data_IF_197581517636
#
_entry.id   IF_197581517636
#
_cell.length_a   1.000
_cell.length_b   1.000
_cell.length_c   1.000
_cell.angle_alpha   90.00
_cell.angle_beta   90.00
_cell.angle_gamma   90.00
#
_symmetry.space_group_name_H-M   'P 1'
#
loop_
_entity.id
_entity.type
_entity.pdbx_description
1 polymer ?
#
# COMPACT_ATOMS: atom_id res chain seq x y z
N UNK A 1 -9.95 -24.62 -35.09
CA UNK A 1 -10.74 -23.24 -34.18
C UNK A 1 -10.39 -24.20 -32.74
N UNK A 2 -9.18 -24.77 -32.31
CA UNK A 2 -9.18 -25.02 -30.99
C UNK A 2 -9.77 -23.65 -29.50
N UNK A 3 -11.19 -24.09 -29.10
CA UNK A 3 -11.52 -23.15 -28.15
C UNK A 3 -11.01 -23.87 -26.58
N UNK A 4 -10.15 -22.54 -26.07
CA UNK A 4 -9.05 -23.26 -24.88
C UNK A 4 -11.09 -23.21 -23.92
N UNK A 5 -10.00 -24.38 -22.66
CA UNK A 5 -11.41 -24.61 -21.71
C UNK A 5 -11.21 -23.22 -20.64
N UNK A 6 -12.64 -22.52 -20.49
CA UNK A 6 -12.34 -21.58 -19.58
C UNK A 6 -12.44 -22.52 -18.25
N UNK A 7 -11.17 -22.03 -17.54
CA UNK A 7 -11.15 -22.61 -16.35
C UNK A 7 -12.46 -22.41 -15.20
N UNK A 8 -13.04 -22.96 -14.93
CA UNK A 8 -14.55 -23.07 -14.23
C UNK A 8 -13.45 -22.65 -13.07
N UNK A 9 -13.98 -21.71 -12.16
CA UNK A 9 -13.70 -21.34 -11.40
C UNK A 9 -14.28 -21.77 -10.00
N UNK A 10 -14.07 -22.52 -8.96
CA UNK A 10 -14.55 -23.67 -8.38
C UNK A 10 -15.74 -22.81 -7.39
N UNK A 11 -16.83 -22.89 -7.79
CA UNK A 11 -18.07 -21.89 -6.54
C UNK A 11 -18.69 -22.36 -6.26
N UNK A 12 -17.96 -23.56 -5.18
CA UNK A 12 -18.48 -24.62 -4.35
C UNK A 12 -18.33 -24.17 -3.04
N UNK A 13 -18.83 -24.98 -2.02
CA UNK A 13 -18.67 -24.59 -0.76
C UNK A 13 -17.28 -24.63 -0.30
N UNK A 14 -16.88 -25.83 -0.73
CA UNK A 14 -15.39 -26.31 -0.52
C UNK A 14 -14.44 -25.05 -0.79
N UNK A 15 -14.61 -23.79 -1.74
CA UNK A 15 -13.70 -23.24 -2.07
C UNK A 15 -13.75 -22.05 -1.14
N UNK A 16 -14.86 -21.60 -0.55
CA UNK A 16 -15.20 -20.74 0.58
C UNK A 16 -14.26 -21.72 2.55
N UNK A 17 -14.76 -22.59 2.18
CA UNK A 17 -13.49 -22.92 3.71
C UNK A 17 -12.19 -22.89 3.10
N UNK A 18 -11.78 -23.23 1.83
CA UNK A 18 -10.50 -23.02 1.85
C UNK A 18 -9.53 -21.93 1.72
N UNK A 19 -10.84 -21.01 1.13
CA UNK A 19 -10.20 -19.42 1.38
C UNK A 19 -10.39 -18.93 2.65
N UNK A 20 -11.23 -19.51 3.81
CA UNK A 20 -11.15 -19.59 5.32
C UNK A 20 -9.82 -19.69 5.56
N UNK A 21 -9.56 -21.32 5.81
CA UNK A 21 -8.44 -21.60 5.96
C UNK A 21 -7.42 -20.92 5.40
N UNK A 22 -7.03 -20.76 4.53
CA UNK A 22 -6.02 -19.79 4.08
C UNK A 22 -5.99 -18.14 4.54
N UNK A 23 -7.05 -18.06 4.84
CA UNK A 23 -7.19 -16.59 5.53
C UNK A 23 -6.49 -16.85 7.29
N UNK A 24 -7.10 -17.88 7.71
CA UNK A 24 -6.60 -17.98 9.10
C UNK A 24 -4.96 -18.62 9.27
N UNK A 25 -4.73 -19.03 8.25
CA UNK A 25 -3.34 -18.97 7.62
C UNK A 25 -2.18 -17.35 7.45
N UNK A 26 -3.22 -16.78 6.51
CA UNK A 26 -2.68 -15.61 6.48
C UNK A 26 -2.31 -14.47 8.10
N UNK A 27 -3.30 -14.88 8.84
CA UNK A 27 -3.46 -13.95 10.19
C UNK A 27 -2.51 -14.33 11.15
N UNK A 28 -2.00 -15.62 10.87
CA UNK A 28 -1.10 -16.41 12.25
C UNK A 28 0.28 -16.53 11.48
N UNK A 29 0.42 -16.30 10.17
CA UNK A 29 1.74 -15.63 9.54
C UNK A 29 1.96 -13.71 9.71
N UNK A 30 0.70 -13.26 8.97
CA UNK A 30 1.15 -11.92 9.76
C UNK A 30 1.53 -11.55 11.15
N UNK A 31 0.42 -12.16 12.39
CA UNK A 31 1.20 -12.04 13.51
C UNK A 31 3.08 -12.61 13.98
N UNK A 32 3.25 -13.27 12.96
CA UNK A 32 4.32 -14.05 12.80
C UNK A 32 5.60 -13.30 12.18
N UNK A 33 4.87 -11.99 11.80
CA UNK A 33 5.87 -11.22 10.93
C UNK A 33 6.12 -11.29 9.87
N UNK A 34 5.85 -12.61 9.22
CA UNK A 34 5.74 -13.18 7.82
C UNK A 34 5.40 -12.90 6.45
N UNK A 35 5.14 -11.67 6.27
CA UNK A 35 4.47 -10.68 5.35
C UNK A 35 4.38 -11.45 3.83
N UNK A 36 5.38 -11.89 3.38
CA UNK A 36 5.35 -12.80 1.96
C UNK A 36 4.48 -13.48 1.58
N UNK A 37 4.38 -14.48 3.29
CA UNK A 37 3.71 -15.69 3.13
C UNK A 37 2.07 -15.56 3.36
N UNK A 38 2.25 -14.12 4.27
CA UNK A 38 0.81 -13.41 4.49
C UNK A 38 0.01 -13.11 3.34
N UNK A 39 0.81 -12.76 2.49
CA UNK A 39 0.40 -11.90 0.94
C UNK A 39 0.01 -12.70 -0.12
N UNK A 40 0.91 -13.98 0.37
CA UNK A 40 0.53 -15.30 -0.91
C UNK A 40 -0.47 -15.98 -0.41
N UNK A 41 -1.18 -16.24 0.70
CA UNK A 41 -2.56 -16.62 1.24
C UNK A 41 -3.43 -16.11 1.47
N UNK A 42 -3.65 -14.51 1.32
CA UNK A 42 -4.68 -13.66 1.18
C UNK A 42 -4.95 -13.25 -0.01
N UNK A 43 -4.16 -13.51 -1.16
CA UNK A 43 -4.26 -12.82 -2.51
C UNK A 43 -4.98 -14.78 -2.91
N UNK A 44 -4.50 -15.24 -2.45
CA UNK A 44 -4.62 -16.50 -2.71
C UNK A 44 -6.39 -16.58 -2.34
N UNK A 45 -6.60 -17.08 -1.06
CA UNK A 45 -8.02 -16.73 -0.22
C UNK A 45 -8.81 -15.34 -1.15
N UNK A 46 -8.71 -14.31 -1.28
CA UNK A 46 -8.92 -13.45 -2.18
C UNK A 46 -9.85 -13.98 -3.92
N UNK A 47 -8.80 -14.54 -4.30
CA UNK A 47 -8.82 -15.15 -5.83
C UNK A 47 -10.61 -15.76 -5.47
N UNK A 48 -10.16 -17.43 -4.14
CA UNK A 48 -11.30 -18.14 -4.31
C UNK A 48 -12.56 -17.89 -4.03
N UNK A 49 -12.15 -16.40 -3.17
CA UNK A 49 -14.17 -16.03 -2.52
C UNK A 49 -13.25 -14.15 -2.34
N UNK A 50 -13.81 -13.83 -3.66
CA UNK A 50 -13.57 -12.40 -3.86
C UNK A 50 -14.73 -11.87 -3.36
N UNK A 51 -15.73 -12.19 -2.71
CA UNK A 51 -16.86 -11.26 -1.49
C UNK A 51 -16.28 -11.67 0.13
N UNK A 52 -15.04 -11.89 0.10
CA UNK A 52 -15.03 -12.18 1.62
C UNK A 52 -14.29 -10.64 2.15
N UNK A 53 -15.22 -9.71 3.00
CA UNK A 53 -14.49 -8.69 3.08
C UNK A 53 -12.93 -8.41 4.20
N UNK A 54 -12.38 -9.74 4.56
CA UNK A 54 -11.03 -10.00 5.04
C UNK A 54 -9.85 -9.77 4.34
N UNK A 55 -9.77 -10.82 3.29
CA UNK A 55 -8.99 -10.90 2.41
C UNK A 55 -8.43 -9.85 1.79
N UNK A 56 -9.15 -8.99 1.42
CA UNK A 56 -8.98 -7.69 0.34
C UNK A 56 -7.59 -6.86 1.29
N UNK A 57 -8.07 -6.76 2.70
CA UNK A 57 -7.42 -6.08 4.19
C UNK A 57 -6.31 -6.90 4.35
N UNK A 58 -6.25 -7.61 4.50
CA UNK A 58 -5.00 -8.84 4.56
C UNK A 58 -4.23 -8.77 3.69
N UNK A 59 -4.51 -8.70 2.45
CA UNK A 59 -3.49 -8.63 1.19
C UNK A 59 -2.73 -7.55 1.02
N UNK A 60 -3.30 -6.33 1.21
CA UNK A 60 -3.20 -4.47 1.22
C UNK A 60 -2.16 -4.74 2.38
N UNK A 61 -2.54 -5.11 3.48
CA UNK A 61 -1.84 -4.59 4.62
C UNK A 61 -0.58 -5.19 4.57
N UNK A 62 -0.32 -6.41 3.78
CA UNK A 62 0.82 -7.36 3.83
C UNK A 62 2.30 -6.47 2.89
N UNK A 63 0.91 -6.10 1.51
CA UNK A 63 1.75 -5.25 0.64
C UNK A 63 2.27 -4.21 0.88
N UNK A 64 1.47 -3.22 2.21
CA UNK A 64 1.81 -1.70 2.60
C UNK A 64 3.39 -2.13 3.67
N UNK A 65 3.08 -3.07 4.24
CA UNK A 65 4.10 -3.25 5.42
C UNK A 65 5.71 -4.48 4.86
N UNK A 66 5.17 -4.97 3.40
CA UNK A 66 6.65 -5.06 2.89
C UNK A 66 7.49 -3.70 2.15
N UNK A 67 6.09 -2.86 1.64
CA UNK A 67 7.08 -2.01 1.37
C UNK A 67 8.91 -1.42 2.14
N UNK A 68 9.78 -1.29 1.27
CA UNK A 68 11.16 -0.75 2.17
C UNK A 68 10.57 0.38 2.65
N UNK A 69 11.54 0.83 3.33
CA UNK A 69 11.61 2.02 4.54
C UNK A 69 11.96 2.88 3.93
N UNK A 70 12.75 3.17 2.79
CA UNK A 70 12.96 4.03 1.93
C UNK A 70 12.43 4.44 0.42
N UNK A 71 11.22 3.58 -0.07
CA UNK A 71 10.36 3.70 -0.91
C UNK A 71 8.85 4.12 -0.35
N UNK A 72 9.16 5.19 -0.52
CA UNK A 72 7.00 6.19 -0.28
C UNK A 72 6.18 5.82 -0.86
N UNK A 73 6.87 5.53 -2.32
CA UNK A 73 6.33 4.87 -3.93
C UNK A 73 5.82 3.53 -3.42
N UNK A 74 6.37 2.65 -2.76
CA UNK A 74 6.29 0.99 -2.51
C UNK A 74 4.62 1.27 -1.52
N UNK A 75 4.94 1.91 -0.24
CA UNK A 75 4.40 1.86 0.63
C UNK A 75 2.66 2.46 0.54
N UNK A 76 3.06 3.22 -0.55
CA UNK A 76 1.53 3.91 -0.97
C UNK A 76 0.73 2.83 -2.29
N UNK A 77 1.45 1.57 -2.56
CA UNK A 77 1.29 0.47 -3.48
C UNK A 77 1.08 1.52 -5.27
N UNK A 78 2.21 2.31 -5.10
CA UNK A 78 2.67 2.87 -6.88
C UNK A 78 3.58 2.84 -7.32
N UNK A 79 3.78 3.22 -8.56
CA UNK A 79 4.65 3.04 -9.50
C UNK A 79 5.68 3.44 -9.19
N UNK A 80 7.05 2.99 -8.98
CA UNK A 80 8.26 3.95 -8.61
C UNK A 80 8.45 4.86 -9.62
N UNK A 81 8.89 5.85 -9.52
CA UNK A 81 9.48 7.22 -10.19
C UNK A 81 10.14 6.70 -11.36
N UNK A 82 11.00 5.76 -10.92
CA UNK A 82 12.37 5.61 -12.34
C UNK A 82 12.07 4.47 -13.27
N UNK A 83 10.78 4.40 -13.52
CA UNK A 83 9.68 3.02 -14.29
C UNK A 83 9.29 3.98 -15.37
N UNK A 84 9.95 3.90 -16.49
CA UNK A 84 10.03 4.60 -17.69
C UNK A 84 8.43 4.63 -18.19
N UNK A 85 7.71 3.74 -17.55
CA UNK A 85 6.02 3.56 -18.17
C UNK A 85 4.97 4.45 -17.24
N UNK A 86 5.95 5.04 -16.30
CA UNK A 86 4.76 5.53 -15.09
C UNK A 86 4.83 7.21 -15.70
N UNK A 87 3.26 7.54 -15.55
CA UNK A 87 2.80 8.64 -15.75
C UNK A 87 3.05 9.79 -14.98
N UNK A 88 3.57 10.80 -14.82
CA UNK A 88 4.12 11.96 -13.86
C UNK A 88 2.44 11.93 -12.85
N UNK A 89 2.99 11.28 -11.49
CA UNK A 89 2.06 11.28 -10.48
C UNK A 89 1.78 13.05 -10.16
N UNK A 90 -0.10 13.78 -10.62
CA UNK A 90 0.10 14.72 -9.86
C UNK A 90 -0.74 14.55 -8.46
N UNK A 91 -0.60 16.25 -7.74
CA UNK A 91 -1.20 15.98 -6.38
C UNK A 91 -2.45 15.49 -6.30
N UNK A 92 -3.40 15.93 -7.10
CA UNK A 92 -4.70 15.18 -6.76
C UNK A 92 -4.59 13.55 -7.54
N UNK A 93 -4.45 13.27 -8.05
CA UNK A 93 -4.16 11.68 -8.09
C UNK A 93 -3.76 11.14 -6.97
N UNK A 94 -2.30 11.90 -6.61
CA UNK A 94 -1.85 10.94 -5.15
C UNK A 94 -2.96 11.18 -3.91
N UNK A 95 -3.72 12.29 -3.78
CA UNK A 95 -4.42 12.61 -2.43
C UNK A 95 -5.89 11.46 -2.73
N UNK A 96 -6.19 11.44 -4.10
CA UNK A 96 -6.93 10.24 -4.69
C UNK A 96 -6.96 9.07 -4.02
N UNK A 97 -5.52 8.48 -4.85
CA UNK A 97 -4.98 7.72 -4.57
C UNK A 97 -4.74 6.93 -2.79
N UNK A 98 -4.31 7.86 -2.35
CA UNK A 98 -3.98 7.85 -0.60
C UNK A 98 -5.13 7.50 -0.14
N UNK A 99 -6.27 8.75 -0.24
CA UNK A 99 -7.71 8.56 0.45
C UNK A 99 -8.46 6.70 -0.08
N UNK A 100 -7.99 6.63 -1.55
CA UNK A 100 -8.76 4.93 -1.75
C UNK A 100 -8.28 3.92 -0.93
N UNK A 101 -6.42 4.42 -0.79
CA UNK A 101 -5.87 3.11 -0.15
C UNK A 101 -5.89 2.84 1.73
N UNK A 102 -6.25 4.62 2.06
CA UNK A 102 -6.73 4.28 3.87
C UNK A 102 -8.37 3.87 3.19
N UNK A 103 -9.21 3.47 2.78
CA UNK A 103 -10.43 3.15 2.47
C UNK A 103 -10.28 1.79 2.47
N UNK A 104 -9.47 1.02 1.58
CA UNK A 104 -8.86 -0.43 1.39
C UNK A 104 -8.21 -0.85 2.38
N UNK A 105 -7.77 -0.38 3.94
CA UNK A 105 -7.27 -0.74 4.79
C UNK A 105 -8.49 -0.96 5.59
N UNK A 106 -9.20 -0.31 5.43
CA UNK A 106 -10.36 0.11 6.61
C UNK A 106 -11.67 -0.70 6.26
N UNK A 107 -12.09 -1.25 4.90
CA UNK A 107 -13.29 -1.78 4.47
C UNK A 107 -13.04 -3.09 4.82
N UNK A 108 -14.05 -3.34 5.52
CA UNK A 108 -14.19 -4.86 6.35
C UNK A 108 -13.89 -4.91 7.87
N UNK A 109 -13.17 -3.98 8.29
CA UNK A 109 -12.47 -3.72 9.68
C UNK A 109 -13.88 -3.34 10.22
N UNK A 110 -14.95 -3.53 10.49
CA UNK A 110 -15.45 -2.98 11.87
C UNK A 110 -15.42 -3.62 13.36
N UNK A 111 -16.03 -2.81 13.76
CA UNK A 111 -15.70 -3.07 15.55
C UNK A 111 -15.81 -4.33 15.90
N UNK A 112 -16.51 -4.93 15.15
CA UNK A 112 -17.06 -6.73 15.54
C UNK A 112 -15.85 -7.38 14.46
N UNK A 113 -14.88 -6.79 13.80
CA UNK A 113 -14.16 -7.53 13.07
C UNK A 113 -12.76 -7.66 13.80
N UNK A 114 -12.87 -6.31 13.81
CA UNK A 114 -11.58 -5.73 14.70
C UNK A 114 -11.45 -6.62 16.05
N UNK A 115 -12.65 -7.06 16.56
CA UNK A 115 -12.61 -7.24 17.96
C UNK A 115 -12.13 -8.65 17.69
N UNK A 116 -12.80 -9.54 17.04
CA UNK A 116 -12.35 -10.87 16.10
C UNK A 116 -10.87 -11.25 15.79
N UNK A 117 -10.59 -10.56 15.01
CA UNK A 117 -9.13 -10.50 14.60
C UNK A 117 -8.26 -9.16 14.98
N UNK A 118 -7.54 -9.28 16.42
CA UNK A 118 -6.98 -8.11 16.90
C UNK A 118 -5.83 -7.94 16.34
N UNK A 119 -4.99 -9.15 15.35
CA UNK A 119 -3.74 -8.48 15.28
C UNK A 119 -3.35 -8.08 13.53
N UNK A 120 -4.37 -8.62 13.01
CA UNK A 120 -5.07 -8.00 11.58
C UNK A 120 -5.52 -6.39 11.70
N UNK A 121 -6.43 -5.90 12.42
CA UNK A 121 -6.74 -4.78 13.36
C UNK A 121 -4.93 -3.83 13.15
N UNK A 122 -4.76 -4.02 14.13
CA UNK A 122 -3.45 -3.73 14.44
C UNK A 122 -2.02 -3.66 13.56
N UNK A 123 -2.38 -4.71 12.33
CA UNK A 123 -0.83 -4.59 11.32
C UNK A 123 -1.76 -3.50 10.08
N UNK A 124 -3.15 -3.46 10.38
CA UNK A 124 -3.98 -2.69 9.11
C UNK A 124 -3.54 -1.26 9.62
N UNK A 125 -3.88 -0.98 11.03
CA UNK A 125 -3.40 0.34 11.56
C UNK A 125 -1.94 0.91 11.60
N UNK A 126 -0.78 -0.44 11.54
CA UNK A 126 0.33 0.44 10.90
C UNK A 126 0.35 0.23 9.99
N UNK A 127 -0.38 -0.33 8.78
CA UNK A 127 0.06 -0.41 7.66
C UNK A 127 -0.28 1.20 7.20
N UNK A 128 -1.57 1.53 7.62
CA UNK A 128 -2.14 3.08 7.56
C UNK A 128 -1.08 4.39 8.13
N UNK A 129 0.03 4.08 9.19
CA UNK A 129 0.82 4.47 9.36
C UNK A 129 1.74 4.88 8.28
N UNK A 130 2.31 3.84 8.23
CA UNK A 130 3.26 4.09 7.32
C UNK A 130 2.92 4.71 5.72
N UNK A 131 2.04 4.42 5.27
CA UNK A 131 1.03 4.80 4.13
C UNK A 131 0.83 6.56 4.16
N UNK A 132 0.51 6.82 5.48
CA UNK A 132 0.37 8.34 5.76
C UNK A 132 1.93 8.98 6.05
N UNK A 133 3.03 8.30 6.22
CA UNK A 133 3.94 9.00 6.61
C UNK A 133 4.62 9.16 5.19
N UNK A 134 4.21 7.93 4.18
CA UNK A 134 5.03 8.37 2.94
C UNK A 134 3.74 9.00 2.20
N UNK A 135 2.90 9.30 2.22
CA UNK A 135 1.94 10.18 1.75
C UNK A 135 2.28 11.88 2.30
N UNK A 136 2.76 11.92 3.50
CA UNK A 136 3.09 13.39 3.92
C UNK A 136 4.41 13.55 3.43
N UNK A 137 5.12 12.49 3.35
CA UNK A 137 7.01 12.80 2.42
C UNK A 137 6.98 12.72 1.21
N UNK A 138 5.85 13.02 0.58
CA UNK A 138 5.78 12.97 -0.66
C UNK A 138 4.70 14.49 -1.03
N UNK A 139 4.03 15.08 -0.09
CA UNK A 139 3.05 15.74 -0.34
C UNK A 139 4.29 17.50 0.41
N UNK A 140 4.90 16.85 1.17
CA UNK A 140 5.91 17.96 1.93
C UNK A 140 7.07 18.65 0.71
N UNK A 141 6.87 19.86 -0.16
CA UNK A 141 7.50 20.34 -1.13
C UNK A 141 9.13 20.78 -0.60
N UNK A 142 9.47 19.58 -1.55
CA UNK A 142 11.18 19.98 -1.44
C UNK A 142 11.43 21.26 -1.25
N UNK A 143 12.61 21.68 -0.11
CA UNK A 143 12.88 22.07 -0.03
C UNK A 143 13.97 22.81 -1.80
N UNK A 144 13.51 23.72 -2.28
CA UNK A 144 13.88 23.85 -3.83
C UNK A 144 15.28 24.63 -3.73
N UNK A 145 16.02 24.28 -3.98
CA UNK A 145 17.52 24.95 -4.02
C UNK A 145 17.90 26.03 -5.08
N UNK A 146 18.45 26.89 -5.03
CA UNK A 146 19.29 27.59 -6.47
C UNK A 146 20.71 27.80 -6.60
N UNK A 147 21.00 28.16 -6.95
CA UNK A 147 22.40 28.58 -7.41
C UNK A 147 22.80 29.61 -7.90
N UNK A 148 23.40 30.54 -7.26
CA UNK A 148 23.83 32.21 -7.58
C UNK A 148 25.59 32.23 -7.25
N UNK A 149 26.05 33.50 -8.08
CA UNK A 149 27.21 34.02 -7.90
C UNK A 149 27.06 34.52 -6.78
N UNK A 150 27.89 34.79 -5.87
CA UNK A 150 28.32 35.71 -4.75
C UNK A 150 28.80 36.97 -5.36
N UNK A 151 28.72 38.15 -4.95
CA UNK A 151 28.95 39.66 -4.98
C UNK A 151 30.16 39.30 -4.71
N UNK A 152 30.76 38.97 -3.56
CA UNK A 152 32.02 39.22 -2.85
C UNK A 152 32.98 38.17 -3.21
N UNK A 153 32.98 37.03 -3.51
CA UNK A 153 33.95 36.29 -4.03
C UNK A 153 33.53 35.98 -5.30
N UNK A 154 32.75 35.84 -5.82
CA UNK A 154 32.60 35.15 -7.17
C UNK A 154 32.57 34.10 -7.85
N UNK A 155 32.21 33.34 -6.64
CA UNK A 155 31.87 31.91 -6.69
C UNK A 155 30.54 31.64 -6.61
N UNK A 156 30.11 30.32 -7.00
CA UNK A 156 28.75 29.61 -6.77
C UNK A 156 28.30 29.21 -5.76
N UNK A 157 27.12 29.42 -5.24
CA UNK A 157 26.90 29.13 -3.93
C UNK A 157 25.26 28.58 -3.91
N UNK A 158 25.21 27.39 -3.33
CA UNK A 158 24.12 26.84 -3.04
C UNK A 158 23.13 27.30 -2.06
N UNK A 159 21.68 28.17 -2.47
CA UNK A 159 21.17 28.25 -1.48
C UNK A 159 19.61 27.73 -0.82
N UNK A 160 18.82 27.87 -0.44
CA UNK A 160 18.04 27.09 0.38
C UNK A 160 16.95 28.65 -0.10
N UNK A 161 15.65 27.75 -1.03
CA UNK A 161 14.40 28.39 -1.53
C UNK A 161 13.67 28.01 -0.16
N UNK A 162 13.77 28.88 1.06
CA UNK A 162 12.62 29.31 1.53
C UNK A 162 11.53 29.30 0.77
N UNK A 163 10.22 28.21 1.00
CA UNK A 163 9.12 28.07 1.16
C UNK A 163 8.04 28.54 1.78
N UNK A 164 8.33 30.23 1.75
CA UNK A 164 7.34 31.21 2.81
C UNK A 164 5.81 31.18 1.78
N UNK A 165 4.88 30.68 1.81
CA UNK A 165 3.55 31.48 1.89
C UNK A 165 3.87 33.19 1.38
N UNK A 166 3.76 33.70 0.08
CA UNK A 166 2.86 34.99 -0.42
C UNK A 166 1.53 34.66 -0.16
#
# INVERSE_FOLDING_TARGET
>A
MVGEPIATVPTGPESVAEADRLLALAESELSAGRLRATRRHALHAARLYPTSPRAPVVATTANVLLADASSHHAALLLPEPDDPDASPLFASELRRHFKSLVKSLRVGLNAATAAAYPSVAAAAEEALGHATEAYEALTTPTPGTFWTACAGCRLLHEFERNSGNC
#
